data_IF_623034269263
#
_entry.id   IF_623034269263
#
_cell.length_a   1.000
_cell.length_b   1.000
_cell.length_c   1.000
_cell.angle_alpha   90.00
_cell.angle_beta   90.00
_cell.angle_gamma   90.00
#
_symmetry.space_group_name_H-M   'P 1'
#
loop_
_entity.id
_entity.type
_entity.pdbx_description
1 polymer ?
#
# COMPACT_ATOMS: atom_id res chain seq x y z
N UNK A 1 -0.74 5.71 -53.98
CA UNK A 1 -1.89 4.69 -53.93
C UNK A 1 -1.63 3.74 -52.69
N UNK A 2 -2.28 3.83 -51.60
CA UNK A 2 -1.93 2.92 -50.44
C UNK A 2 -2.25 1.64 -50.74
N UNK A 3 -2.19 0.69 -51.02
CA UNK A 3 -2.29 -0.66 -50.95
C UNK A 3 -3.45 -1.18 -50.10
N UNK A 4 -4.44 -1.17 -49.97
CA UNK A 4 -5.54 -1.53 -49.59
C UNK A 4 -5.68 -2.76 -48.53
N UNK A 5 -3.81 -3.66 -48.86
CA UNK A 5 -3.39 -4.98 -47.90
C UNK A 5 -2.70 -4.40 -47.06
N UNK A 6 -2.23 -3.34 -46.98
CA UNK A 6 -1.31 -2.60 -45.88
C UNK A 6 -2.38 -1.64 -45.00
N UNK A 7 -3.04 -1.35 -45.54
CA UNK A 7 -4.11 -0.46 -44.38
C UNK A 7 -4.50 -1.89 -43.50
N UNK A 8 -5.23 -3.12 -44.26
CA UNK A 8 -5.61 -4.07 -43.13
C UNK A 8 -4.55 -4.64 -42.22
N UNK A 9 -3.87 -4.57 -42.75
CA UNK A 9 -2.50 -5.09 -42.26
C UNK A 9 -1.84 -4.31 -40.86
N UNK A 10 -2.30 -3.14 -41.34
CA UNK A 10 -1.90 -1.93 -39.61
C UNK A 10 -3.17 -2.18 -39.11
N UNK A 11 -4.48 -2.30 -39.24
CA UNK A 11 -5.38 -2.20 -38.27
C UNK A 11 -5.28 -3.64 -37.84
N UNK A 12 -5.14 -4.42 -37.62
CA UNK A 12 -4.47 -6.05 -37.21
C UNK A 12 -3.89 -5.92 -36.61
N UNK A 13 -2.95 -4.98 -37.08
CA UNK A 13 -1.55 -5.34 -36.21
C UNK A 13 -1.77 -3.91 -34.97
N UNK A 14 -2.25 -3.07 -34.99
CA UNK A 14 -3.01 -2.00 -34.07
C UNK A 14 -3.50 -3.06 -32.93
N UNK A 15 -4.77 -3.90 -33.47
CA UNK A 15 -5.66 -4.29 -32.42
C UNK A 15 -5.01 -5.67 -31.84
N UNK A 16 -3.90 -5.73 -32.55
CA UNK A 16 -3.85 -7.30 -31.45
C UNK A 16 -2.30 -6.46 -30.99
N UNK A 17 -2.10 -5.77 -31.25
CA UNK A 17 -0.88 -4.52 -30.21
C UNK A 17 -1.80 -4.28 -28.72
N UNK A 18 -3.12 -4.02 -29.36
CA UNK A 18 -4.26 -3.19 -28.09
C UNK A 18 -4.07 -4.83 -27.16
N UNK A 19 -4.59 -5.41 -27.67
CA UNK A 19 -5.03 -7.00 -26.81
C UNK A 19 -4.44 -7.31 -26.03
N UNK A 20 -2.57 -7.32 -26.46
CA UNK A 20 -1.94 -7.50 -26.08
C UNK A 20 -1.59 -7.04 -24.81
N UNK A 21 -1.22 -5.44 -24.51
CA UNK A 21 -1.46 -4.78 -23.40
C UNK A 21 -2.36 -4.92 -22.79
N UNK A 22 -3.50 -4.88 -23.42
CA UNK A 22 -4.68 -5.11 -21.82
C UNK A 22 -4.59 -6.60 -21.56
N UNK A 23 -3.86 -7.54 -22.22
CA UNK A 23 -3.37 -8.87 -21.08
C UNK A 23 -2.70 -8.88 -20.26
N UNK A 24 -1.53 -8.03 -20.82
CA UNK A 24 -0.23 -7.93 -19.95
C UNK A 24 -0.51 -6.82 -18.78
N UNK A 25 -1.54 -6.17 -18.98
CA UNK A 25 -1.49 -4.97 -17.78
C UNK A 25 -2.70 -5.96 -16.83
N UNK A 26 -3.47 -6.70 -17.37
CA UNK A 26 -4.61 -7.90 -16.69
C UNK A 26 -3.64 -8.65 -15.75
N UNK A 27 -2.29 -9.26 -16.18
CA UNK A 27 -1.82 -9.85 -14.69
C UNK A 27 -1.22 -9.24 -14.16
N UNK A 28 -1.36 -10.08 -12.39
CA UNK A 28 -1.07 -9.76 -11.60
C UNK A 28 0.66 -9.82 -11.02
N UNK A 29 1.28 -8.74 -10.75
CA UNK A 29 2.46 -8.75 -10.11
C UNK A 29 2.41 -8.39 -8.51
N UNK A 30 3.65 -9.14 -8.10
CA UNK A 30 4.17 -8.41 -6.58
C UNK A 30 5.52 -7.76 -6.76
N UNK A 31 5.11 -6.16 -6.47
CA UNK A 31 6.21 -5.57 -5.80
C UNK A 31 6.19 -4.67 -4.69
N UNK A 32 7.26 -4.20 -3.95
CA UNK A 32 7.52 -3.95 -2.52
C UNK A 32 7.55 -2.63 -2.74
N UNK A 33 7.38 -2.07 -1.62
CA UNK A 33 7.10 -0.43 -1.64
C UNK A 33 7.54 -0.12 0.12
N UNK A 34 8.00 1.00 -0.02
CA UNK A 34 8.28 1.56 1.27
C UNK A 34 7.74 2.93 1.80
N UNK A 35 6.74 2.87 2.73
CA UNK A 35 6.09 3.81 2.97
C UNK A 35 5.77 4.24 4.64
N UNK A 36 5.90 5.58 5.06
CA UNK A 36 5.82 5.70 6.62
C UNK A 36 4.70 5.81 7.03
N UNK A 37 4.19 4.89 8.50
CA UNK A 37 3.28 4.90 9.03
C UNK A 37 3.37 6.04 9.97
N UNK A 38 2.12 6.77 9.97
CA UNK A 38 2.04 7.58 11.24
C UNK A 38 0.79 6.97 11.76
N UNK A 39 1.37 6.57 13.11
CA UNK A 39 0.38 6.52 14.33
C UNK A 39 -0.48 7.17 14.61
N UNK A 40 -1.86 7.31 14.92
CA UNK A 40 -2.79 8.60 15.10
C UNK A 40 -3.51 8.48 16.27
N UNK A 41 -4.09 9.57 17.33
CA UNK A 41 -5.25 9.43 18.39
C UNK A 41 -4.70 8.10 19.40
N UNK A 42 -3.53 8.21 19.45
CA UNK A 42 -2.74 7.77 20.64
C UNK A 42 -3.11 8.44 22.05
N UNK A 43 -3.85 7.35 23.00
CA UNK A 43 -4.36 7.90 23.97
C UNK A 43 -3.47 9.02 25.07
N UNK A 44 -4.29 9.87 25.76
CA UNK A 44 -3.59 10.95 26.30
C UNK A 44 -2.73 10.26 27.68
N UNK A 45 -2.59 8.94 27.95
CA UNK A 45 -1.80 8.52 29.04
C UNK A 45 -0.66 8.50 28.37
N UNK A 46 0.06 8.46 27.36
CA UNK A 46 1.30 8.33 26.51
C UNK A 46 1.80 10.35 26.25
N UNK A 47 3.15 9.95 26.10
CA UNK A 47 3.87 11.37 26.36
C UNK A 47 3.80 11.68 24.35
N UNK A 48 3.69 11.03 23.89
CA UNK A 48 3.38 11.18 22.32
C UNK A 48 2.56 10.82 21.44
N UNK A 49 1.77 12.26 21.11
CA UNK A 49 0.52 12.66 20.50
C UNK A 49 0.39 11.76 18.70
N UNK A 50 1.77 11.35 18.04
CA UNK A 50 1.91 10.41 17.11
C UNK A 50 3.32 9.71 16.49
N UNK A 51 3.49 8.68 16.43
CA UNK A 51 4.64 7.51 15.58
C UNK A 51 4.57 7.47 14.80
N UNK A 52 6.00 8.20 14.16
CA UNK A 52 6.59 7.61 12.39
C UNK A 52 6.80 6.66 12.20
N UNK A 53 6.58 5.25 11.68
CA UNK A 53 7.23 4.08 11.39
C UNK A 53 7.53 3.38 10.18
N UNK A 54 8.77 3.78 9.55
CA UNK A 54 9.39 3.15 7.92
C UNK A 54 8.53 1.59 8.17
N UNK A 55 7.76 1.68 7.16
CA UNK A 55 6.80 -0.10 6.84
C UNK A 55 7.52 -0.34 5.22
N UNK A 56 8.09 -1.50 4.74
CA UNK A 56 8.06 -2.00 3.87
C UNK A 56 6.85 -2.71 3.24
N UNK A 57 5.63 -2.37 2.53
CA UNK A 57 4.67 -3.10 2.36
C UNK A 57 5.38 -4.33 0.75
N UNK A 58 4.78 -5.88 0.86
CA UNK A 58 4.53 -6.48 -0.05
C UNK A 58 3.03 -6.54 -1.12
N UNK A 59 3.03 -5.95 -2.20
CA UNK A 59 1.45 -5.86 -2.52
C UNK A 59 1.45 -6.89 -3.63
N UNK A 60 0.53 -7.34 -3.97
CA UNK A 60 -0.06 -8.30 -5.25
C UNK A 60 -1.81 -7.39 -5.71
N UNK A 61 -1.09 -6.59 -7.23
CA UNK A 61 -2.10 -6.10 -7.23
C UNK A 61 -2.00 -6.13 -9.12
N UNK A 62 -3.23 -6.06 -9.89
CA UNK A 62 -2.90 -6.01 -11.47
C UNK A 62 -2.03 -5.02 -12.26
N UNK A 63 -1.17 -5.14 -13.26
CA UNK A 63 -0.57 -4.28 -13.49
C UNK A 63 -0.99 -2.76 -13.76
N UNK A 64 -2.06 -2.30 -14.09
CA UNK A 64 -2.60 -1.13 -13.65
C UNK A 64 -2.87 -0.78 -13.04
N UNK A 65 -2.95 -1.06 -11.46
CA UNK A 65 -3.02 -0.45 -10.33
C UNK A 65 -1.86 -0.65 -10.11
N UNK A 66 -0.55 -1.26 -9.77
CA UNK A 66 0.99 -1.27 -9.74
C UNK A 66 1.56 -0.09 -10.14
N UNK A 67 0.89 0.92 -11.74
CA UNK A 67 1.67 1.48 -11.99
C UNK A 67 0.59 2.93 -11.84
N UNK A 68 -0.47 2.62 -11.20
CA UNK A 68 -1.15 3.59 -10.49
C UNK A 68 -0.28 3.85 -8.62
N UNK A 69 0.08 2.78 -8.42
CA UNK A 69 0.70 2.50 -6.86
C UNK A 69 1.75 3.57 -7.01
N UNK A 70 2.44 3.01 -8.22
CA UNK A 70 4.38 3.47 -8.24
C UNK A 70 3.98 5.10 -8.86
N UNK A 71 3.12 5.76 -9.42
CA UNK A 71 2.88 7.71 -9.35
C UNK A 71 1.98 7.72 -8.03
N UNK A 72 1.48 7.39 -7.67
CA UNK A 72 0.52 8.10 -6.83
C UNK A 72 0.33 7.33 -4.96
N UNK A 73 1.58 6.51 -4.62
CA UNK A 73 2.15 6.14 -3.35
C UNK A 73 2.08 7.14 -2.52
N UNK A 74 1.15 7.46 -1.43
CA UNK A 74 1.22 8.55 -0.53
C UNK A 74 3.09 8.24 0.45
N UNK A 75 3.91 9.15 0.71
CA UNK A 75 5.07 9.07 1.12
C UNK A 75 4.34 8.39 2.56
N UNK A 76 3.24 8.86 3.03
CA UNK A 76 3.17 8.71 4.35
C UNK A 76 1.42 8.05 4.82
N UNK A 77 1.49 7.51 5.19
CA UNK A 77 -0.25 6.48 5.74
C UNK A 77 -0.32 6.86 6.81
N UNK A 78 -2.08 7.48 7.68
CA UNK A 78 -1.99 7.43 8.96
C UNK A 78 -3.12 6.22 9.17
N UNK A 79 -2.69 5.79 10.42
CA UNK A 79 -3.18 4.63 10.88
C UNK A 79 -3.81 4.96 12.18
N UNK A 80 -5.24 4.83 12.60
CA UNK A 80 -5.68 5.11 14.41
C UNK A 80 -4.89 4.31 15.10
N UNK A 81 -4.35 4.36 16.29
CA UNK A 81 -4.11 3.41 17.27
C UNK A 81 -5.11 2.13 17.69
N UNK A 82 -6.44 2.58 17.69
CA UNK A 82 -7.66 1.46 17.64
C UNK A 82 -7.59 0.48 16.72
N UNK A 83 -7.27 0.40 15.67
CA UNK A 83 -6.40 -0.61 14.34
C UNK A 83 -5.22 -1.33 14.92
N UNK A 84 -4.95 -0.85 16.04
CA UNK A 84 -3.47 -1.76 16.15
C UNK A 84 -4.11 -2.73 17.21
N UNK A 85 -3.36 -4.41 16.69
CA UNK A 85 -3.98 -5.46 17.69
C UNK A 85 -3.11 -5.58 18.59
N UNK A 86 -3.17 -5.61 20.13
CA UNK A 86 -2.14 -5.90 21.52
C UNK A 86 -1.81 -7.49 21.44
N UNK A 87 -0.56 -7.60 20.90
CA UNK A 87 0.02 -8.66 20.64
C UNK A 87 0.76 -9.40 22.39
N UNK A 88 0.63 -8.21 23.04
CA UNK A 88 0.97 -8.70 24.18
C UNK A 88 1.17 -7.64 25.66
N UNK A 89 0.61 -7.73 26.74
CA UNK A 89 0.84 -6.97 28.16
C UNK A 89 2.20 -6.21 28.08
N UNK A 90 3.13 -6.61 27.33
CA UNK A 90 4.50 -6.06 27.39
C UNK A 90 4.95 -4.58 26.09
N UNK A 91 3.46 -3.95 25.76
CA UNK A 91 3.56 -2.73 24.45
C UNK A 91 4.34 -3.04 23.41
N UNK A 92 3.99 -4.56 22.99
CA UNK A 92 3.87 -4.93 21.42
C UNK A 92 2.39 -4.84 21.01
N UNK A 93 2.43 -3.93 19.25
CA UNK A 93 1.45 -4.15 18.79
C UNK A 93 1.70 -4.30 17.14
N UNK A 94 0.51 -5.42 16.65
CA UNK A 94 1.24 -5.97 15.72
C UNK A 94 -0.14 -4.61 14.64
N UNK A 95 0.08 -4.77 13.27
CA UNK A 95 0.03 -3.68 12.02
C UNK A 95 -0.95 -4.61 11.39
N UNK A 96 -1.90 -4.46 11.60
CA UNK A 96 -2.71 -5.80 10.73
C UNK A 96 -2.64 -5.30 8.71
N UNK A 97 -2.94 -6.16 7.72
CA UNK A 97 -3.03 -5.66 6.74
C UNK A 97 -3.72 -4.89 5.94
N UNK A 98 -4.60 -5.51 6.44
CA UNK A 98 -6.42 -4.91 6.67
C UNK A 98 -6.66 -3.38 6.65
N UNK A 99 -5.83 -3.10 7.96
CA UNK A 99 -5.90 -1.87 7.82
C UNK A 99 -4.81 -0.73 6.86
N UNK A 100 -3.93 -1.04 6.62
CA UNK A 100 -3.48 -0.58 5.32
C UNK A 100 -4.30 -0.68 3.65
N UNK A 101 -5.07 -1.76 3.59
CA UNK A 101 -5.57 -1.95 2.51
C UNK A 101 -6.88 -1.57 2.14
N UNK A 102 -7.32 -0.97 3.01
CA UNK A 102 -8.67 -0.68 3.35
C UNK A 102 -8.17 1.00 3.66
N UNK A 103 -7.14 1.55 3.76
CA UNK A 103 -6.12 2.89 4.23
C UNK A 103 -7.23 3.64 2.85
N UNK A 104 -7.99 5.18 3.05
CA UNK A 104 -8.98 5.55 2.09
C UNK A 104 -7.47 6.33 1.13
N UNK A 105 -6.23 6.71 2.29
CA UNK A 105 -5.01 7.31 1.43
C UNK A 105 -4.74 6.41 0.36
N UNK A 106 -4.68 5.69 0.07
CA UNK A 106 -4.21 4.63 -0.96
C UNK A 106 -5.47 5.32 -2.39
N UNK A 107 -4.28 5.42 -3.41
CA UNK A 107 -5.22 5.76 -4.54
C UNK A 107 -5.95 4.33 -5.15
N UNK A 108 -5.67 3.13 -4.93
CA UNK A 108 -6.53 1.46 -5.71
C UNK A 108 -6.40 0.98 -3.99
N UNK A 109 -7.33 0.10 -4.27
CA UNK A 109 -7.82 -1.14 -3.56
C UNK A 109 -6.54 -2.24 -3.89
N UNK A 110 -5.48 -2.81 -2.67
CA UNK A 110 -4.45 -3.86 -3.29
C UNK A 110 -4.64 -4.68 -2.08
N UNK A 111 -4.01 -5.97 -2.49
CA UNK A 111 -3.68 -6.70 -1.71
C UNK A 111 -2.74 -7.30 -1.16
N UNK A 112 -1.88 -6.83 0.16
CA UNK A 112 -0.64 -6.85 1.02
C UNK A 112 -0.72 -8.27 1.24
N UNK A 113 0.07 -8.62 1.15
CA UNK A 113 1.22 -9.92 1.20
C UNK A 113 1.51 -10.07 2.67
N UNK A 114 2.44 -8.63 2.52
CA UNK A 114 3.22 -8.72 3.74
C UNK A 114 3.45 -7.67 3.94
N UNK A 115 3.78 -7.10 5.49
CA UNK A 115 3.90 -5.84 6.35
C UNK A 115 5.27 -6.32 6.54
N UNK A 116 6.48 -5.06 6.65
CA UNK A 116 7.87 -5.13 7.62
C UNK A 116 8.09 -3.80 7.68
N UNK A 117 8.17 -3.99 9.98
CA UNK A 117 7.69 -4.78 10.74
C UNK A 117 6.43 -4.54 10.94
N UNK A 118 5.72 -6.30 10.93
CA UNK A 118 4.42 -6.55 11.45
C UNK A 118 4.35 -6.19 12.76
N UNK A 119 5.35 -5.84 13.12
CA UNK A 119 4.94 -5.98 14.83
C UNK A 119 5.77 -4.51 15.25
N UNK A 120 5.39 -3.63 15.62
CA UNK A 120 5.78 -2.40 16.80
C UNK A 120 5.98 -2.66 18.03
N UNK A 121 6.97 -2.28 18.94
CA UNK A 121 7.64 -1.72 19.99
C UNK A 121 6.75 -0.24 20.39
N UNK A 122 5.52 -0.15 21.30
CA UNK A 122 5.45 1.26 21.61
C UNK A 122 6.08 1.33 23.07
N UNK A 123 7.09 2.76 22.88
CA UNK A 123 7.50 2.69 24.78
C UNK A 123 6.62 3.86 25.38
N UNK A 124 6.00 3.20 26.34
CA UNK A 124 4.30 3.98 26.92
C UNK A 124 5.55 4.64 27.74
N UNK A 125 6.34 5.76 27.76
CA UNK A 125 6.60 6.85 29.26
C UNK A 125 5.02 7.32 29.54
N UNK A 126 4.81 6.68 30.59
CA UNK A 126 3.85 7.16 31.59
C UNK A 126 3.93 8.61 31.56
N UNK A 127 3.46 9.26 31.60
CA UNK A 127 3.35 10.83 31.98
C UNK A 127 3.36 10.95 33.68
N UNK A 128 4.22 10.62 34.41
CA UNK A 128 4.01 11.43 35.72
C UNK A 128 3.83 13.04 35.97
N UNK A 129 2.61 12.55 36.10
CA UNK A 129 1.38 14.21 36.89
C UNK A 129 2.84 14.29 37.86
N UNK A 130 2.79 15.82 37.91
CA UNK A 130 3.81 16.22 39.02
C UNK A 130 2.28 17.45 39.85
#
# INVERSE_FOLDING_TARGET
MIKKNLIVFIVCLIIASGLWIIHHLNQTYTREYGIDAVITHIPKAYEQDSMLIPLKIKVKASGLKIILLENHLPSKIYIPFKDLKVVNKKKLYSIHTESISNNEQLPVKIKILEIQPDTIRINFKTKKNK
#
